data_IF_842932466932
#
_entry.id   IF_842932466932
#
_cell.length_a   1.000
_cell.length_b   1.000
_cell.length_c   1.000
_cell.angle_alpha   90.00
_cell.angle_beta   90.00
_cell.angle_gamma   90.00
#
_symmetry.space_group_name_H-M   'P 1'
#
loop_
_entity.id
_entity.type
_entity.pdbx_description
1 polymer ?
#
# COMPACT_ATOMS: atom_id res chain seq x y z
N UNK A 1 5.76 71.35 41.01
CA UNK A 1 5.14 72.01 39.59
C UNK A 1 5.37 70.83 38.40
N UNK A 2 4.11 70.96 38.23
CA UNK A 2 3.98 70.29 36.40
C UNK A 2 4.10 70.81 35.70
N UNK A 3 4.98 69.72 34.73
CA UNK A 3 4.73 70.46 32.95
C UNK A 3 5.12 69.14 32.58
N UNK A 4 3.73 67.75 31.73
CA UNK A 4 3.70 67.82 30.80
C UNK A 4 4.73 66.81 29.86
N UNK A 5 4.40 65.70 29.02
CA UNK A 5 2.94 65.19 28.16
C UNK A 5 3.76 64.82 26.46
N UNK A 6 3.33 63.93 25.84
CA UNK A 6 3.55 63.42 24.88
C UNK A 6 4.55 63.60 24.25
N UNK A 7 5.00 62.22 23.51
CA UNK A 7 4.85 61.77 21.79
C UNK A 7 4.64 60.27 21.84
N UNK A 8 3.48 59.80 21.81
CA UNK A 8 3.08 58.92 21.09
C UNK A 8 3.92 58.18 19.03
N UNK A 9 4.50 57.45 19.25
CA UNK A 9 5.03 57.08 17.55
C UNK A 9 4.40 55.91 17.61
N UNK A 10 3.45 55.87 17.32
CA UNK A 10 2.93 54.98 16.36
C UNK A 10 3.72 54.74 14.74
N UNK A 11 4.48 53.53 14.59
CA UNK A 11 4.53 53.48 13.17
C UNK A 11 3.25 52.46 12.49
N UNK A 12 2.72 52.97 12.12
CA UNK A 12 1.56 52.42 11.16
C UNK A 12 1.93 51.54 10.12
N UNK A 13 2.85 50.39 10.00
CA UNK A 13 3.33 49.99 8.67
C UNK A 13 2.03 49.24 8.00
N UNK A 14 1.58 49.92 6.93
CA UNK A 14 0.51 49.66 6.54
C UNK A 14 0.41 48.89 5.26
N UNK A 15 -0.33 47.85 5.46
CA UNK A 15 -0.38 46.78 4.65
C UNK A 15 -0.97 47.22 3.22
N UNK A 16 0.65 46.50 2.28
CA UNK A 16 0.90 46.65 1.03
C UNK A 16 -0.01 45.21 0.74
N UNK A 17 -1.29 44.80 0.73
CA UNK A 17 -1.88 43.61 0.04
C UNK A 17 -1.15 43.72 -1.43
N UNK A 18 -0.52 43.13 -2.30
CA UNK A 18 -1.10 43.25 -3.70
C UNK A 18 -2.32 42.31 -3.77
N UNK A 19 -3.21 42.64 -4.69
CA UNK A 19 -4.35 42.50 -5.14
C UNK A 19 -3.46 41.47 -6.27
N UNK A 20 -3.68 40.15 -6.17
CA UNK A 20 -3.81 39.15 -7.02
C UNK A 20 -4.80 38.82 -7.64
N UNK A 21 -5.57 39.92 -8.72
CA UNK A 21 -7.00 39.05 -9.10
C UNK A 21 -7.10 37.99 -9.91
N UNK A 22 -7.32 36.49 -8.98
CA UNK A 22 -7.59 35.49 -10.33
C UNK A 22 -8.80 35.28 -11.13
N UNK A 23 -8.71 35.15 -12.19
CA UNK A 23 -9.63 35.26 -12.97
C UNK A 23 -10.44 33.76 -12.27
N UNK A 24 -11.98 34.04 -11.97
CA UNK A 24 -12.94 33.00 -11.75
C UNK A 24 -13.17 32.27 -12.76
N UNK A 25 -12.62 30.88 -13.00
CA UNK A 25 -13.01 29.93 -13.76
C UNK A 25 -14.42 29.70 -13.65
N UNK A 26 -15.84 30.26 -14.05
CA UNK A 26 -17.32 29.75 -14.12
C UNK A 26 -17.01 28.63 -15.44
N UNK A 27 -17.66 27.47 -14.45
CA UNK A 27 -17.47 26.46 -15.75
C UNK A 27 -19.14 26.73 -16.29
N UNK A 28 -18.79 26.52 -17.75
CA UNK A 28 -20.19 26.92 -18.62
C UNK A 28 -21.23 25.51 -18.64
N UNK A 29 -22.00 25.56 -17.77
CA UNK A 29 -23.24 24.54 -18.15
C UNK A 29 -23.71 24.89 -19.61
N UNK A 30 -23.50 23.99 -20.29
CA UNK A 30 -24.62 23.77 -21.43
C UNK A 30 -24.82 22.21 -21.30
N UNK A 31 -26.46 22.20 -20.94
CA UNK A 31 -27.31 21.46 -21.33
C UNK A 31 -27.91 21.65 -22.90
N UNK A 32 -26.93 21.07 -24.27
CA UNK A 32 -28.46 21.24 -25.51
C UNK A 32 -28.67 19.82 -25.91
N UNK A 33 -30.19 19.60 -25.29
CA UNK A 33 -31.16 18.74 -25.86
C UNK A 33 -31.18 18.61 -27.09
N UNK A 34 -31.05 17.35 -28.12
CA UNK A 34 -31.30 17.15 -28.97
C UNK A 34 -32.04 15.74 -29.11
N UNK A 35 -32.90 15.73 -29.38
CA UNK A 35 -33.91 14.28 -29.36
C UNK A 35 -34.60 14.69 -30.89
N UNK A 36 -34.29 14.16 -31.87
CA UNK A 36 -35.66 13.42 -32.91
C UNK A 36 -34.84 12.98 -34.02
N UNK A 37 -35.54 12.17 -34.55
CA UNK A 37 -36.71 11.28 -34.68
C UNK A 37 -36.14 10.17 -35.68
N UNK A 38 -36.62 9.11 -35.54
CA UNK A 38 -36.80 8.01 -36.43
C UNK A 38 -36.61 8.03 -38.26
N UNK A 39 -36.41 6.36 -38.15
CA UNK A 39 -36.85 5.62 -38.68
C UNK A 39 -36.37 4.11 -38.97
N UNK A 40 -37.77 2.77 -39.03
CA UNK A 40 -37.14 1.85 -38.89
C UNK A 40 -37.54 1.25 -40.47
N UNK A 41 -36.97 -0.01 -40.99
CA UNK A 41 -36.87 -0.85 -42.25
C UNK A 41 -37.48 -2.41 -41.39
N UNK A 42 -38.48 -2.82 -41.75
CA UNK A 42 -38.66 -4.30 -41.31
C UNK A 42 -38.08 -5.06 -42.82
N UNK A 43 -37.98 -6.47 -42.80
CA UNK A 43 -38.42 -7.36 -43.22
C UNK A 43 -37.31 -8.69 -43.23
N UNK A 44 -37.23 -9.78 -43.07
CA UNK A 44 -38.19 -10.58 -42.62
C UNK A 44 -37.22 -12.03 -42.25
N UNK A 45 -38.47 -12.86 -41.79
CA UNK A 45 -38.54 -14.07 -41.15
C UNK A 45 -38.23 -15.02 -41.90
N UNK A 46 -36.79 -16.24 -42.21
CA UNK A 46 -36.36 -17.71 -42.08
C UNK A 46 -35.75 -18.48 -41.10
N UNK A 47 -36.40 -18.82 -40.01
CA UNK A 47 -36.54 -20.39 -40.01
C UNK A 47 -35.71 -21.14 -40.29
N UNK A 48 -34.52 -21.39 -39.25
CA UNK A 48 -34.40 -23.34 -39.19
C UNK A 48 -32.42 -23.66 -39.21
N UNK A 49 -32.38 -24.47 -37.82
CA UNK A 49 -31.31 -24.89 -37.74
C UNK A 49 -30.22 -24.36 -36.47
N UNK A 50 -30.53 -24.62 -35.07
CA UNK A 50 -29.41 -24.62 -34.31
C UNK A 50 -29.62 -26.33 -34.52
N UNK A 51 -28.20 -26.69 -33.95
CA UNK A 51 -27.52 -27.76 -32.90
C UNK A 51 -28.14 -27.37 -31.37
N UNK A 52 -28.83 -28.59 -30.67
CA UNK A 52 -29.01 -28.64 -29.15
C UNK A 52 -27.67 -28.66 -28.41
N UNK A 53 -27.28 -28.04 -27.63
CA UNK A 53 -26.57 -28.39 -26.35
C UNK A 53 -27.01 -27.75 -25.04
N UNK A 54 -27.65 -28.62 -23.97
CA UNK A 54 -28.13 -28.86 -23.07
C UNK A 54 -27.18 -27.95 -22.23
N UNK A 55 -27.69 -27.18 -21.33
CA UNK A 55 -27.51 -26.92 -20.04
C UNK A 55 -27.84 -27.56 -19.00
N UNK A 56 -26.80 -27.98 -18.58
CA UNK A 56 -27.07 -28.74 -17.52
C UNK A 56 -26.65 -27.73 -15.83
N UNK A 57 -27.41 -27.88 -15.27
CA UNK A 57 -27.21 -26.97 -13.71
C UNK A 57 -26.92 -28.05 -13.33
N UNK A 58 -25.84 -28.06 -11.78
CA UNK A 58 -25.86 -28.66 -10.81
C UNK A 58 -25.48 -28.25 -9.69
N UNK A 59 -26.35 -27.96 -8.79
CA UNK A 59 -26.05 -27.55 -7.49
C UNK A 59 -26.23 -28.72 -7.19
N UNK A 60 -24.86 -29.52 -5.72
CA UNK A 60 -25.25 -29.86 -4.76
C UNK A 60 -23.76 -30.16 -3.92
N UNK A 61 -23.54 -29.69 -2.92
CA UNK A 61 -22.52 -30.02 -1.82
C UNK A 61 -22.21 -31.58 -1.71
N UNK A 62 -21.37 -32.10 -1.31
CA UNK A 62 -20.94 -33.14 -0.54
C UNK A 62 -19.41 -33.31 -0.18
N UNK A 63 -19.19 -33.40 0.50
CA UNK A 63 -17.69 -33.76 2.05
C UNK A 63 -17.05 -35.11 0.96
N UNK A 64 -15.34 -34.73 1.76
CA UNK A 64 -14.64 -35.48 0.43
C UNK A 64 -14.39 -37.23 1.67
N UNK A 65 -14.10 -38.00 0.63
CA UNK A 65 -14.09 -39.66 1.21
C UNK A 65 -12.50 -40.03 0.77
N UNK A 66 -12.02 -40.24 1.47
CA UNK A 66 -11.66 -41.87 1.96
C UNK A 66 -10.49 -42.28 0.71
N UNK A 67 -9.23 -42.61 1.05
CA UNK A 67 -8.40 -43.16 0.93
C UNK A 67 -8.38 -44.30 0.37
N UNK A 68 -7.87 -45.19 -1.12
CA UNK A 68 -7.99 -46.32 -1.43
C UNK A 68 -6.78 -47.04 -1.44
N UNK A 69 -6.89 -48.02 -0.62
CA UNK A 69 -5.61 -49.26 -0.54
C UNK A 69 -5.49 -49.48 -1.52
N UNK A 70 -4.00 -49.67 -2.24
CA UNK A 70 -3.26 -50.52 -3.08
C UNK A 70 -2.00 -51.36 -2.12
N UNK A 71 -3.06 -52.53 -2.05
CA UNK A 71 -2.02 -53.53 -1.14
C UNK A 71 -0.72 -54.23 -2.38
N UNK A 72 0.54 -54.04 -2.22
CA UNK A 72 1.62 -54.82 -3.01
C UNK A 72 2.50 -55.49 -2.28
N UNK A 73 2.32 -56.54 -2.33
CA UNK A 73 3.02 -57.58 -1.53
C UNK A 73 4.59 -57.82 -1.33
N UNK A 74 5.46 -57.60 -0.21
CA UNK A 74 6.49 -57.72 -0.07
C UNK A 74 7.29 -59.11 -1.26
N UNK A 75 8.27 -59.44 -1.53
CA UNK A 75 9.40 -60.54 -2.04
C UNK A 75 10.73 -59.63 -1.86
N UNK A 76 11.52 -59.45 -1.16
CA UNK A 76 12.82 -60.51 -0.96
C UNK A 76 13.66 -60.14 -1.93
N UNK A 77 14.83 -59.61 -1.51
CA UNK A 77 16.12 -60.16 -1.79
C UNK A 77 17.09 -59.48 -0.76
N UNK A 78 17.33 -60.32 0.21
CA UNK A 78 18.36 -60.51 1.43
C UNK A 78 19.91 -60.57 0.49
N UNK A 79 20.79 -60.02 1.38
CA UNK A 79 21.97 -59.73 1.26
C UNK A 79 22.72 -59.01 -0.47
N UNK A 80 23.34 -57.86 -0.39
CA UNK A 80 25.19 -58.38 0.21
C UNK A 80 25.34 -56.86 0.82
N UNK A 81 26.56 -56.69 1.78
CA UNK A 81 26.86 -55.61 2.08
C UNK A 81 26.74 -54.85 3.59
N UNK A 82 27.15 -55.79 4.46
CA UNK A 82 27.62 -54.97 5.93
C UNK A 82 28.84 -54.62 5.72
N UNK A 83 29.30 -53.32 4.81
CA UNK A 83 30.13 -52.89 5.06
C UNK A 83 30.67 -51.40 4.61
N UNK A 84 29.46 -50.51 5.61
CA UNK A 84 29.60 -49.08 5.69
C UNK A 84 28.71 -48.41 7.15
N UNK A 85 29.25 -49.26 7.83
CA UNK A 85 28.59 -48.97 9.38
C UNK A 85 29.95 -47.66 9.91
N UNK A 86 30.39 -46.79 9.31
CA UNK A 86 30.88 -45.25 10.23
C UNK A 86 30.93 -43.98 9.08
N UNK A 87 29.81 -43.44 8.67
CA UNK A 87 30.06 -42.56 8.64
C UNK A 87 28.34 -41.89 8.92
N UNK A 88 28.49 -40.62 10.35
CA UNK A 88 27.42 -39.25 10.52
C UNK A 88 26.26 -40.28 10.35
N UNK A 89 25.60 -40.67 11.61
CA UNK A 89 24.14 -40.74 11.89
C UNK A 89 23.88 -39.01 12.27
N UNK A 90 23.74 -38.16 10.92
CA UNK A 90 22.99 -36.90 10.95
C UNK A 90 21.71 -37.40 11.37
N UNK A 91 21.46 -37.13 12.73
CA UNK A 91 19.97 -36.66 13.50
C UNK A 91 19.05 -35.94 11.70
N UNK A 92 18.18 -36.59 11.75
CA UNK A 92 17.08 -35.73 10.92
C UNK A 92 17.21 -33.94 11.50
N UNK A 93 17.45 -33.32 10.68
CA UNK A 93 17.40 -32.10 11.21
C UNK A 93 15.69 -31.73 11.17
N UNK A 94 15.34 -31.45 12.47
CA UNK A 94 14.16 -31.34 13.40
C UNK A 94 13.77 -30.02 12.47
N UNK A 95 12.96 -29.85 11.36
CA UNK A 95 12.70 -28.69 11.17
C UNK A 95 11.04 -28.11 11.51
N UNK A 96 11.90 -27.30 12.66
CA UNK A 96 10.40 -27.05 13.63
C UNK A 96 10.08 -25.95 12.80
N UNK A 97 8.60 -26.19 12.25
CA UNK A 97 8.25 -25.06 11.35
C UNK A 97 8.18 -24.03 12.44
N UNK A 98 8.91 -22.30 11.91
CA UNK A 98 9.15 -21.50 12.63
C UNK A 98 7.63 -20.83 12.75
N UNK A 99 6.63 -20.82 13.83
CA UNK A 99 5.25 -20.39 13.84
C UNK A 99 5.33 -19.25 13.98
N UNK A 100 4.84 -18.90 13.08
CA UNK A 100 5.13 -16.96 12.45
C UNK A 100 4.28 -16.57 14.16
N UNK A 101 4.22 -15.93 14.66
CA UNK A 101 3.38 -15.17 15.84
C UNK A 101 2.28 -13.86 14.86
N UNK A 102 1.70 -13.67 14.26
CA UNK A 102 0.84 -12.67 13.99
C UNK A 102 0.53 -11.97 14.91
N UNK A 103 1.05 -11.20 15.49
CA UNK A 103 0.69 -9.92 16.52
C UNK A 103 -0.42 -9.18 15.57
N UNK A 104 -1.86 -9.24 16.12
CA UNK A 104 -2.34 -8.51 15.87
C UNK A 104 -2.24 -7.24 16.31
N UNK A 105 -3.20 -6.44 15.31
CA UNK A 105 -2.86 -4.60 15.57
C UNK A 105 -3.55 -4.54 17.35
N UNK A 106 -2.79 -3.57 17.59
CA UNK A 106 -3.30 -3.44 18.85
C UNK A 106 -4.25 -2.61 18.98
N UNK A 107 -5.33 -2.68 19.79
CA UNK A 107 -6.81 -1.70 19.46
C UNK A 107 -6.53 -0.34 19.14
N UNK A 108 -5.55 0.29 20.06
CA UNK A 108 -5.11 1.64 19.94
C UNK A 108 -4.50 2.13 18.83
N UNK A 109 -4.09 1.46 18.02
CA UNK A 109 -3.25 1.70 16.48
C UNK A 109 -3.48 1.51 15.29
N UNK A 110 -3.78 2.54 14.73
CA UNK A 110 -3.99 2.98 13.50
C UNK A 110 -2.96 2.77 12.66
N UNK A 111 -3.04 2.26 11.31
CA UNK A 111 -2.00 1.60 10.22
C UNK A 111 -2.07 1.41 8.62
N UNK A 112 -1.38 2.19 8.00
CA UNK A 112 -1.81 1.93 6.62
C UNK A 112 -0.14 1.43 6.13
N UNK A 113 -0.82 0.29 4.93
CA UNK A 113 0.49 -0.36 4.36
C UNK A 113 0.24 0.21 2.40
N UNK A 114 1.49 0.60 2.13
CA UNK A 114 1.59 0.97 0.78
C UNK A 114 2.43 -0.12 0.04
N UNK A 115 2.02 -1.09 -0.80
CA UNK A 115 2.44 -2.09 -1.43
C UNK A 115 2.85 -2.00 -2.74
N UNK A 116 4.21 -2.42 -3.09
CA UNK A 116 4.78 -2.45 -4.71
C UNK A 116 5.05 -1.12 -5.27
N UNK A 117 5.25 -0.11 -4.40
CA UNK A 117 5.96 1.65 -4.77
C UNK A 117 6.96 1.28 -5.28
N UNK A 118 6.66 1.95 -6.66
CA UNK A 118 8.09 1.64 -7.30
C UNK A 118 8.94 2.90 -7.16
N UNK A 119 10.57 2.66 -6.18
CA UNK A 119 11.16 3.57 -5.95
C UNK A 119 11.71 2.59 -4.88
N UNK A 120 13.27 2.94 -4.68
CA UNK A 120 14.27 2.06 -4.26
C UNK A 120 13.88 2.75 -2.45
N UNK A 121 14.10 1.81 -1.22
CA UNK A 121 13.81 1.80 -0.30
C UNK A 121 14.73 2.99 0.78
N UNK A 122 15.91 2.87 0.21
CA UNK A 122 16.94 3.94 0.34
C UNK A 122 16.31 5.37 0.45
N UNK A 123 15.92 5.78 -0.67
CA UNK A 123 15.10 7.09 -1.10
C UNK A 123 14.25 7.58 -0.07
N UNK A 124 13.24 6.09 0.27
CA UNK A 124 12.20 6.54 1.24
C UNK A 124 12.54 6.49 2.42
N UNK A 125 13.28 5.95 2.69
CA UNK A 125 14.16 5.93 4.48
C UNK A 125 14.51 7.30 4.73
N UNK A 126 14.93 8.34 3.51
CA UNK A 126 15.63 9.00 3.84
C UNK A 126 14.52 10.13 4.48
N UNK A 127 12.98 9.66 3.74
CA UNK A 127 12.18 11.23 4.42
C UNK A 127 11.59 10.35 5.51
N UNK A 128 11.01 8.67 5.93
CA UNK A 128 10.80 8.45 6.73
C UNK A 128 11.61 8.63 8.20
N UNK A 129 12.98 8.79 8.02
CA UNK A 129 13.80 9.12 9.45
C UNK A 129 13.22 10.21 9.76
N UNK A 130 12.77 11.61 8.78
CA UNK A 130 12.32 12.76 9.58
C UNK A 130 10.70 12.58 10.04
N UNK A 131 9.83 12.06 9.70
CA UNK A 131 8.76 11.98 10.08
C UNK A 131 8.70 11.64 11.28
N UNK A 132 9.56 10.09 11.52
CA UNK A 132 9.34 8.95 12.81
C UNK A 132 9.23 10.44 14.00
N UNK A 133 8.05 9.98 14.91
CA UNK A 133 8.01 10.74 16.28
C UNK A 133 7.61 11.83 16.37
N UNK A 134 6.66 12.17 15.19
CA UNK A 134 6.32 13.70 14.43
C UNK A 134 4.99 13.76 14.87
N UNK A 135 4.37 14.94 15.59
CA UNK A 135 2.47 15.00 15.16
C UNK A 135 2.03 14.77 13.66
N UNK A 136 0.95 14.32 13.58
CA UNK A 136 0.22 14.72 12.41
C UNK A 136 0.47 15.79 11.62
N UNK A 137 0.21 16.98 12.04
CA UNK A 137 -0.34 18.33 11.59
C UNK A 137 2.10 18.29 11.08
N UNK A 138 2.43 18.45 11.51
CA UNK A 138 4.38 18.79 11.89
C UNK A 138 4.65 17.91 10.19
N UNK A 139 4.06 16.47 10.06
CA UNK A 139 4.32 15.31 9.73
C UNK A 139 3.65 15.84 7.92
N UNK A 140 2.45 16.48 7.68
CA UNK A 140 2.01 16.87 6.76
C UNK A 140 2.71 17.95 6.01
N UNK A 141 3.10 19.24 7.12
CA UNK A 141 4.13 20.51 6.71
C UNK A 141 5.41 20.14 6.61
N UNK A 142 5.95 18.92 6.95
CA UNK A 142 7.64 18.68 6.49
C UNK A 142 7.01 18.11 5.27
N UNK A 143 6.35 17.18 5.00
CA UNK A 143 6.23 16.46 3.88
C UNK A 143 5.90 17.18 2.52
N UNK A 144 4.75 18.65 2.15
CA UNK A 144 4.35 19.35 1.83
C UNK A 144 5.84 20.16 1.13
N UNK A 145 7.03 20.63 2.35
CA UNK A 145 8.24 21.26 2.30
C UNK A 145 9.61 20.68 1.38
N UNK A 146 9.46 19.31 1.69
CA UNK A 146 10.40 18.69 1.38
C UNK A 146 10.99 18.79 -0.28
N UNK A 147 12.12 18.82 -1.01
CA UNK A 147 11.95 18.87 -2.57
C UNK A 147 11.97 17.29 -2.53
N UNK A 148 12.04 16.49 -1.92
CA UNK A 148 12.09 14.82 -2.40
C UNK A 148 10.84 14.06 -3.35
N UNK A 149 10.84 13.52 -4.01
CA UNK A 149 9.90 13.12 -4.99
C UNK A 149 9.10 11.61 -3.86
N UNK A 150 9.58 11.11 -3.05
CA UNK A 150 9.17 10.34 -1.77
C UNK A 150 8.29 10.54 -1.14
N UNK A 151 8.12 12.23 -0.81
CA UNK A 151 7.06 12.61 0.21
C UNK A 151 5.55 12.57 -0.79
N UNK A 152 5.37 12.63 -2.13
CA UNK A 152 3.90 12.18 -2.21
C UNK A 152 3.29 11.11 -2.06
N UNK A 153 3.98 9.63 -2.30
CA UNK A 153 3.37 7.85 -1.79
C UNK A 153 3.29 8.48 -0.47
N UNK A 154 4.48 8.78 0.71
CA UNK A 154 4.05 8.77 1.92
C UNK A 154 3.03 9.89 2.36
N UNK A 155 2.90 11.20 2.06
CA UNK A 155 1.75 11.47 1.95
C UNK A 155 0.15 11.45 2.01
N UNK A 156 0.11 10.56 0.48
CA UNK A 156 -1.25 9.56 0.88
C UNK A 156 -1.32 8.78 1.89
N UNK A 157 -0.32 8.16 2.30
CA UNK A 157 -0.23 7.05 3.44
C UNK A 157 -0.20 7.56 4.67
N UNK A 158 0.23 8.81 5.05
CA UNK A 158 -0.30 9.16 6.27
C UNK A 158 -1.43 9.98 6.36
N UNK A 159 -2.14 10.78 5.19
CA UNK A 159 -3.35 10.79 4.94
C UNK A 159 -4.25 9.41 5.47
N UNK A 160 -3.79 8.49 4.82
CA UNK A 160 -5.06 7.26 4.58
C UNK A 160 -4.93 6.86 6.43
N UNK A 161 -3.67 7.43 6.70
CA UNK A 161 -3.71 6.12 7.99
C UNK A 161 -4.60 6.93 9.17
N UNK A 162 -4.65 8.45 9.01
CA UNK A 162 -5.31 9.23 9.99
C UNK A 162 -6.69 9.24 9.49
N UNK A 163 -7.24 9.00 8.36
CA UNK A 163 -8.73 8.41 7.84
C UNK A 163 -8.78 7.22 8.45
N UNK A 164 -8.08 6.28 8.44
CA UNK A 164 -7.94 4.69 9.53
C UNK A 164 -8.41 4.84 11.04
N UNK A 165 -7.60 5.91 11.76
CA UNK A 165 -7.58 6.23 12.67
C UNK A 165 -8.69 6.80 13.13
N UNK A 166 -9.60 7.92 12.31
CA UNK A 166 -10.74 8.36 12.78
C UNK A 166 -11.86 7.70 12.59
N UNK A 167 -12.04 6.54 11.22
CA UNK A 167 -13.09 5.74 11.20
C UNK A 167 -13.01 4.46 11.57
N UNK A 168 -12.20 3.93 12.13
CA UNK A 168 -12.08 2.64 13.25
C UNK A 168 -12.04 2.55 14.25
N UNK A 169 -11.02 3.84 14.79
CA UNK A 169 -10.67 4.03 16.46
C UNK A 169 -11.63 5.53 16.78
N UNK A 170 -12.38 6.38 16.09
CA UNK A 170 -12.06 7.41 16.55
C UNK A 170 -11.78 8.60 17.36
N UNK A 171 -10.55 8.48 17.28
CA UNK A 171 -9.53 9.49 17.35
C UNK A 171 -9.55 10.77 16.55
N UNK A 172 -9.49 11.52 16.72
CA UNK A 172 -9.00 13.01 16.32
C UNK A 172 -7.39 13.20 15.97
N UNK A 173 -7.75 13.72 14.72
CA UNK A 173 -6.55 14.00 13.72
C UNK A 173 -5.83 14.74 14.33
N UNK A 174 -5.72 15.80 15.49
CA UNK A 174 -4.82 16.99 15.81
C UNK A 174 -4.08 16.11 17.22
N UNK A 175 -4.22 15.20 17.57
CA UNK A 175 -4.11 14.40 18.78
C UNK A 175 -2.77 12.89 18.29
N UNK A 176 -2.77 12.65 16.70
CA UNK A 176 -2.45 11.69 16.27
C UNK A 176 -0.64 11.72 15.89
N UNK A 177 0.18 10.93 16.50
CA UNK A 177 1.37 10.90 16.37
C UNK A 177 2.05 10.00 15.45
N UNK A 178 2.88 9.81 14.58
CA UNK A 178 3.61 8.64 14.33
C UNK A 178 4.34 7.99 14.82
N UNK A 179 3.75 6.88 15.54
CA UNK A 179 4.37 6.15 16.40
C UNK A 179 5.72 4.95 15.48
N UNK A 180 5.38 4.34 14.52
CA UNK A 180 6.39 3.58 13.71
C UNK A 180 6.17 3.69 12.26
N UNK A 181 7.24 4.46 11.52
CA UNK A 181 7.40 4.18 10.06
C UNK A 181 8.60 3.62 9.46
N UNK A 182 8.23 2.52 9.18
CA UNK A 182 8.83 1.22 8.57
C UNK A 182 9.16 1.46 6.94
N UNK A 183 9.98 0.85 6.58
CA UNK A 183 10.40 0.72 4.68
C UNK A 183 11.16 -0.63 4.53
N UNK A 184 10.15 -1.23 3.61
CA UNK A 184 11.14 -2.68 3.67
C UNK A 184 11.20 -2.86 1.81
N UNK A 185 12.32 -3.23 1.46
CA UNK A 185 12.26 -3.37 0.12
C UNK A 185 11.99 -5.14 -0.67
N UNK A 186 11.01 -4.18 -1.05
CA UNK A 186 10.03 -5.18 -2.13
C UNK A 186 10.37 -6.28 -2.92
N UNK A 187 10.21 -6.49 -4.38
CA UNK A 187 10.94 -7.26 -5.15
C UNK A 187 11.02 -6.34 -6.36
N UNK A 188 12.33 -7.07 -6.96
CA UNK A 188 13.20 -6.11 -8.05
C UNK A 188 12.76 -6.38 -9.40
N UNK A 189 12.48 -5.71 -9.90
CA UNK A 189 12.16 -6.19 -11.57
C UNK A 189 13.76 -5.65 -12.59
N UNK A 190 13.87 -6.48 -12.95
CA UNK A 190 15.03 -6.87 -13.98
C UNK A 190 15.02 -6.78 -15.31
N UNK A 191 16.09 -6.25 -15.77
CA UNK A 191 16.00 -5.55 -17.14
C UNK A 191 16.91 -5.68 -17.59
N UNK A 192 17.40 -6.22 -18.88
CA UNK A 192 18.83 -6.91 -19.30
C UNK A 192 19.41 -4.95 -20.14
N UNK A 193 20.36 -4.69 -20.09
CA UNK A 193 20.94 -3.52 -20.54
C UNK A 193 22.48 -4.10 -21.44
N UNK A 194 22.41 -3.71 -22.56
CA UNK A 194 23.97 -3.96 -23.45
C UNK A 194 24.69 -2.80 -23.16
N UNK A 195 25.98 -3.55 -23.43
CA UNK A 195 27.65 -3.31 -22.71
C UNK A 195 28.14 -3.44 -23.60
N UNK A 196 29.80 -2.76 -24.08
CA UNK A 196 30.47 -2.82 -24.94
C UNK A 196 30.85 -4.38 -25.18
N UNK A 197 31.37 -4.77 -26.40
CA UNK A 197 31.89 -6.18 -26.58
C UNK A 197 31.02 -7.49 -26.28
N UNK A 198 29.63 -7.17 -26.80
CA UNK A 198 28.54 -8.18 -26.78
C UNK A 198 28.15 -8.76 -25.14
N UNK A 199 28.62 -7.33 -24.07
CA UNK A 199 28.28 -7.75 -22.92
C UNK A 199 27.02 -7.47 -22.66
N UNK A 200 26.16 -7.99 -20.87
CA UNK A 200 24.83 -7.41 -21.06
C UNK A 200 24.90 -7.74 -19.19
N UNK A 201 24.65 -6.75 -18.75
CA UNK A 201 24.19 -6.55 -17.17
C UNK A 201 22.91 -6.46 -16.97
N UNK A 202 21.95 -6.51 -16.13
CA UNK A 202 21.05 -6.61 -15.05
C UNK A 202 20.68 -5.16 -14.55
N UNK A 203 20.02 -4.47 -15.37
CA UNK A 203 19.22 -3.47 -14.19
C UNK A 203 18.34 -4.14 -13.52
N UNK A 204 18.27 -3.51 -12.02
CA UNK A 204 17.42 -3.73 -10.87
C UNK A 204 16.63 -2.81 -11.00
N UNK A 205 15.35 -2.52 -11.15
CA UNK A 205 14.22 -1.28 -10.65
C UNK A 205 13.39 -1.87 -9.71
N UNK A 206 14.48 -1.39 -8.40
CA UNK A 206 13.49 -1.98 -7.23
C UNK A 206 12.19 -1.41 -6.79
N UNK A 207 11.03 -2.35 -5.86
CA UNK A 207 10.14 -1.82 -5.60
C UNK A 207 10.41 -1.44 -3.60
N UNK A 208 9.56 -1.03 -2.86
CA UNK A 208 9.33 -0.87 -1.89
C UNK A 208 7.65 -0.95 -0.98
N UNK A 209 7.98 -1.44 -0.02
CA UNK A 209 6.70 -1.57 0.92
C UNK A 209 6.87 -0.73 1.77
N UNK A 210 5.64 0.24 2.39
CA UNK A 210 6.14 1.57 3.39
C UNK A 210 4.79 1.03 3.86
N UNK A 211 5.21 0.95 5.47
CA UNK A 211 4.04 1.02 6.87
C UNK A 211 4.34 2.07 7.08
N UNK A 212 3.29 2.97 8.04
CA UNK A 212 3.37 3.94 8.74
C UNK A 212 1.50 3.15 10.16
N UNK A 213 2.51 3.37 11.27
CA UNK A 213 1.50 3.26 12.53
C UNK A 213 1.29 4.76 13.20
N UNK A 214 -0.12 5.17 13.05
CA UNK A 214 -0.48 6.05 13.84
C UNK A 214 -0.54 5.79 15.72
N UNK A 215 -0.52 6.60 16.14
CA UNK A 215 -0.96 6.47 17.75
C UNK A 215 -1.47 7.99 18.46
N UNK A 216 -2.60 7.65 19.10
CA UNK A 216 -2.46 8.66 20.14
C UNK A 216 -1.78 9.25 20.87
N UNK A 217 -1.36 10.28 21.21
CA UNK A 217 -0.46 11.14 22.35
C UNK A 217 -0.68 10.90 22.79
N UNK A 218 -0.35 9.88 24.58
CA UNK A 218 -0.56 10.03 25.42
C UNK A 218 -0.07 11.04 26.27
N UNK A 219 0.74 11.60 26.05
CA UNK A 219 1.24 12.79 26.92
C UNK A 219 0.87 14.09 27.04
N UNK A 220 -0.31 14.27 26.64
CA UNK A 220 -0.95 15.16 26.64
C UNK A 220 -2.45 15.22 28.13
N UNK A 221 -2.28 14.08 28.92
CA UNK A 221 -3.44 13.71 30.30
C UNK A 221 -2.70 13.93 31.38
N UNK A 222 -1.79 15.09 31.84
CA UNK A 222 -1.61 15.48 32.90
C UNK A 222 -1.71 17.05 33.23
#
# INVERSE_FOLDING_TARGET
MAISASAAAAFTVSSISPKLSYPSNSLPTAAVNFRTKLTPTHLSSTTTRFPSVIVCAAQHNNKPHGKTARTASAKKYDDIDAAAAATEERAPVNYRPVQKKNKKPSSTEAYALGQHIRMSAHKVRRVIDQIRGRSYEETLMILELMPYRACNPIFKLVYSAAANAKHNLGLNEANLVVSEAQVNEGGAMKRTRPRARGRSDMIRKPTCSIKIVLSENNQNLE
#
